data_IF_366913454958
#
_entry.id   IF_366913454958
#
_cell.length_a   1.000
_cell.length_b   1.000
_cell.length_c   1.000
_cell.angle_alpha   90.00
_cell.angle_beta   90.00
_cell.angle_gamma   90.00
#
_symmetry.space_group_name_H-M   'P 1'
#
loop_
_entity.id
_entity.type
_entity.pdbx_description
1 polymer ?
#
# COMPACT_ATOMS: atom_id res chain seq x y z
N UNK A 1 -28.25 17.96 36.28
CA UNK A 1 -29.02 17.39 35.23
C UNK A 1 -28.30 15.90 35.84
N UNK A 2 -29.04 14.92 36.43
CA UNK A 2 -28.46 13.68 36.82
C UNK A 2 -28.02 12.65 35.40
N UNK A 3 -26.92 12.20 35.23
CA UNK A 3 -26.79 11.25 34.22
C UNK A 3 -27.78 9.83 34.82
N UNK A 4 -28.37 9.74 33.77
CA UNK A 4 -28.95 8.11 33.98
C UNK A 4 -27.88 7.27 33.15
N UNK A 5 -27.84 6.40 34.91
CA UNK A 5 -26.89 4.91 34.37
C UNK A 5 -27.56 4.41 33.56
N UNK A 6 -27.09 3.98 32.48
CA UNK A 6 -27.62 2.80 31.40
C UNK A 6 -27.62 1.26 32.15
N UNK A 7 -28.61 1.27 32.55
CA UNK A 7 -28.51 -0.42 33.09
C UNK A 7 -28.39 -1.69 31.93
N UNK A 8 -27.25 -2.28 31.70
CA UNK A 8 -27.35 -2.98 30.73
C UNK A 8 -27.87 -4.60 31.48
N UNK A 9 -28.80 -4.99 30.13
CA UNK A 9 -29.21 -6.59 30.64
C UNK A 9 -27.78 -6.99 30.84
N UNK A 10 -28.07 -8.43 31.72
CA UNK A 10 -27.15 -9.66 32.10
C UNK A 10 -26.45 -9.85 30.44
N UNK A 11 -27.51 -9.97 28.90
CA UNK A 11 -26.81 -10.57 28.18
C UNK A 11 -26.25 -9.22 27.62
N UNK A 12 -26.32 -8.35 27.55
CA UNK A 12 -25.35 -7.39 27.03
C UNK A 12 -24.45 -7.14 27.53
N UNK A 13 -24.07 -7.39 28.99
CA UNK A 13 -22.74 -7.37 29.58
C UNK A 13 -21.93 -8.71 29.24
N UNK A 14 -22.26 -10.00 29.11
CA UNK A 14 -21.75 -10.99 28.22
C UNK A 14 -21.18 -10.87 27.24
N UNK A 15 -22.27 -10.13 26.25
CA UNK A 15 -21.77 -9.75 25.03
C UNK A 15 -20.61 -8.65 24.99
N UNK A 16 -20.35 -7.76 25.60
CA UNK A 16 -19.49 -6.94 25.84
C UNK A 16 -18.43 -7.11 26.21
N UNK A 17 -18.29 -8.39 27.37
CA UNK A 17 -17.05 -9.38 27.62
C UNK A 17 -16.64 -9.64 26.67
N UNK A 18 -17.52 -10.88 26.01
CA UNK A 18 -17.20 -11.71 24.78
C UNK A 18 -16.15 -11.13 23.98
N UNK A 19 -17.14 -9.63 23.21
CA UNK A 19 -16.33 -8.71 22.13
C UNK A 19 -14.90 -7.85 22.79
N UNK A 20 -14.83 -7.34 24.27
CA UNK A 20 -13.31 -7.15 24.49
C UNK A 20 -12.67 -8.46 24.45
N UNK A 21 -13.17 -9.48 25.45
CA UNK A 21 -12.15 -10.60 25.28
C UNK A 21 -11.05 -11.03 24.18
N UNK A 22 -12.43 -11.28 22.97
CA UNK A 22 -11.85 -11.49 21.33
C UNK A 22 -10.98 -10.50 21.07
N UNK A 23 -11.40 -8.67 21.58
CA UNK A 23 -10.26 -7.82 21.02
C UNK A 23 -9.04 -8.02 21.41
N UNK A 24 -9.43 -8.17 22.68
CA UNK A 24 -7.45 -8.71 23.30
C UNK A 24 -7.05 -10.03 22.55
N UNK A 25 -7.67 -10.96 23.06
CA UNK A 25 -6.72 -11.84 22.10
C UNK A 25 -6.66 -11.65 20.47
N UNK A 26 -7.43 -11.38 19.67
CA UNK A 26 -6.87 -11.35 18.26
C UNK A 26 -5.74 -10.20 18.03
N UNK A 27 -5.89 -9.09 18.91
CA UNK A 27 -4.86 -8.12 19.13
C UNK A 27 -3.45 -8.79 19.55
N UNK A 28 -3.59 -9.47 20.72
CA UNK A 28 -2.15 -10.18 20.71
C UNK A 28 -1.69 -11.23 19.92
N UNK A 29 -2.64 -11.78 18.93
CA UNK A 29 -2.08 -12.52 18.14
C UNK A 29 -1.80 -12.14 17.40
N UNK A 30 -2.41 -10.83 16.61
CA UNK A 30 -1.57 -9.99 15.81
C UNK A 30 -0.38 -9.35 15.81
N UNK A 31 0.12 -9.33 17.04
CA UNK A 31 1.19 -8.61 17.63
C UNK A 31 2.34 -9.78 17.52
N UNK A 32 2.22 -11.21 17.98
CA UNK A 32 3.06 -12.09 18.42
C UNK A 32 3.89 -12.06 17.02
N UNK A 33 4.00 -11.99 15.68
CA UNK A 33 4.81 -12.38 14.66
C UNK A 33 5.98 -10.97 14.87
N UNK A 34 4.98 -9.61 15.38
CA UNK A 34 6.24 -8.64 15.47
C UNK A 34 7.12 -9.26 16.66
N UNK A 35 6.49 -9.29 17.95
CA UNK A 35 7.22 -9.42 18.97
C UNK A 35 8.34 -10.59 18.56
N UNK A 36 8.22 -12.03 18.44
CA UNK A 36 9.31 -12.24 17.51
C UNK A 36 9.95 -12.23 16.48
N UNK A 37 10.09 -11.72 15.89
CA UNK A 37 11.09 -10.42 14.79
C UNK A 37 11.58 -9.38 15.66
N UNK A 38 11.10 -9.11 16.45
CA UNK A 38 12.31 -7.79 17.31
C UNK A 38 12.71 -8.74 18.06
N UNK A 39 12.47 -10.28 18.37
CA UNK A 39 13.37 -10.93 19.75
C UNK A 39 14.45 -11.62 18.54
N UNK A 40 14.38 -12.00 17.75
CA UNK A 40 15.34 -12.80 16.53
C UNK A 40 15.88 -11.57 15.78
N UNK A 41 15.74 -10.47 16.11
CA UNK A 41 16.47 -9.51 15.54
C UNK A 41 17.78 -8.71 16.43
N UNK A 42 17.68 -9.27 17.68
CA UNK A 42 18.74 -9.33 18.71
C UNK A 42 19.44 -10.31 18.63
N UNK A 43 19.32 -11.64 18.19
CA UNK A 43 20.18 -12.72 18.55
C UNK A 43 21.20 -12.71 17.72
N UNK A 44 22.22 -13.50 17.94
CA UNK A 44 23.08 -13.60 17.37
C UNK A 44 22.94 -15.11 16.50
N UNK A 45 23.33 -15.73 15.24
CA UNK A 45 23.08 -16.47 14.62
C UNK A 45 23.05 -17.92 15.42
N UNK A 46 24.24 -18.44 16.59
CA UNK A 46 24.17 -19.10 17.27
C UNK A 46 22.73 -19.61 18.15
N UNK A 47 22.60 -18.28 18.43
CA UNK A 47 22.05 -18.36 19.59
C UNK A 47 20.68 -18.47 18.85
N UNK A 48 20.06 -18.02 17.83
CA UNK A 48 19.16 -18.40 16.69
C UNK A 48 18.31 -19.50 16.45
N UNK A 49 19.88 -20.40 16.00
CA UNK A 49 19.54 -22.36 15.86
C UNK A 49 19.74 -22.76 17.20
N UNK A 50 19.96 -22.95 18.35
CA UNK A 50 20.14 -23.35 19.55
C UNK A 50 18.93 -23.01 20.42
N UNK A 51 18.47 -21.69 20.49
CA UNK A 51 17.17 -21.43 21.17
C UNK A 51 15.57 -21.45 20.45
N UNK A 52 14.41 -21.60 21.86
CA UNK A 52 13.38 -21.29 20.68
C UNK A 52 13.16 -19.53 20.45
N UNK A 53 12.66 -19.65 19.44
CA UNK A 53 12.15 -18.14 18.53
C UNK A 53 11.36 -17.14 19.56
N UNK A 54 10.85 -17.98 20.58
CA UNK A 54 10.12 -16.94 21.68
C UNK A 54 10.94 -16.41 22.82
N UNK A 55 12.16 -17.61 22.67
CA UNK A 55 13.26 -16.97 23.98
C UNK A 55 14.16 -15.73 23.79
N UNK A 56 13.90 -14.72 25.24
CA UNK A 56 15.01 -13.57 24.62
C UNK A 56 15.91 -13.23 24.39
N UNK A 57 16.90 -12.89 23.58
CA UNK A 57 18.66 -12.64 23.39
C UNK A 57 18.67 -12.90 24.75
N UNK A 58 19.90 -13.30 24.76
CA UNK A 58 20.93 -12.68 25.81
C UNK A 58 21.25 -11.11 26.14
N UNK A 59 21.69 -10.64 24.79
CA UNK A 59 22.00 -9.17 25.03
C UNK A 59 21.37 -8.11 23.61
N UNK A 60 20.33 -7.70 24.22
CA UNK A 60 19.46 -6.41 24.01
C UNK A 60 20.15 -4.93 23.13
N UNK A 61 21.32 -5.25 23.23
CA UNK A 61 22.12 -4.23 22.46
C UNK A 61 23.04 -4.75 21.73
N UNK A 62 23.03 -5.75 20.78
CA UNK A 62 23.18 -6.42 20.06
C UNK A 62 22.88 -5.82 18.59
N UNK A 63 22.97 -5.00 18.06
CA UNK A 63 23.25 -4.24 16.92
C UNK A 63 23.52 -4.71 15.67
N UNK A 64 24.51 -5.62 15.91
CA UNK A 64 25.46 -6.37 14.70
C UNK A 64 24.62 -6.45 13.71
N UNK A 65 23.17 -7.06 13.95
CA UNK A 65 22.73 -7.98 12.72
C UNK A 65 21.97 -6.71 11.84
N UNK A 66 21.63 -4.87 12.42
CA UNK A 66 21.17 -4.23 11.54
C UNK A 66 21.97 -3.50 11.15
N UNK A 67 23.34 -3.56 11.34
CA UNK A 67 24.10 -2.70 10.78
C UNK A 67 25.03 -4.04 9.42
N UNK A 68 24.97 -5.18 9.20
CA UNK A 68 25.37 -6.06 8.60
C UNK A 68 23.84 -6.05 7.53
N UNK A 69 22.88 -6.22 8.23
CA UNK A 69 21.60 -6.33 7.14
C UNK A 69 21.56 -4.92 6.33
N UNK A 70 21.80 -4.22 7.15
CA UNK A 70 21.90 -2.29 6.42
C UNK A 70 23.08 -2.17 5.13
N UNK A 71 24.06 -3.01 5.52
CA UNK A 71 25.22 -2.48 4.70
C UNK A 71 25.07 -3.84 3.44
N UNK A 72 24.78 -5.63 3.63
CA UNK A 72 24.93 -6.36 2.53
C UNK A 72 23.36 -6.02 2.20
N UNK A 73 22.35 -5.93 2.46
CA UNK A 73 21.65 -5.56 1.56
C UNK A 73 21.05 -4.35 0.70
N UNK A 74 22.57 -3.36 0.92
CA UNK A 74 22.40 -2.10 0.16
C UNK A 74 20.98 -1.16 0.87
N UNK A 75 20.48 -1.21 1.86
CA UNK A 75 18.82 -0.92 1.99
C UNK A 75 18.85 0.69 1.72
N UNK A 76 20.25 1.38 2.17
CA UNK A 76 20.11 2.82 1.82
C UNK A 76 19.43 3.27 0.30
N UNK A 77 20.59 2.71 -0.58
CA UNK A 77 20.02 2.22 -1.85
C UNK A 77 18.23 2.23 -2.12
N UNK A 78 18.18 0.91 -2.07
CA UNK A 78 16.77 0.14 -2.11
C UNK A 78 15.58 1.25 -1.57
N UNK A 79 16.00 1.67 -0.24
CA UNK A 79 14.94 2.52 0.08
C UNK A 79 14.64 3.77 -0.60
N UNK A 80 15.76 4.28 -1.24
CA UNK A 80 15.68 5.83 -2.51
C UNK A 80 15.25 5.10 -3.71
N UNK A 81 14.99 3.66 -4.45
CA UNK A 81 14.83 3.06 -5.02
C UNK A 81 13.17 2.84 -4.97
N UNK A 82 12.71 2.87 -3.61
CA UNK A 82 11.46 1.87 -3.19
C UNK A 82 10.74 3.76 -3.21
N UNK A 83 11.10 5.03 -2.51
CA UNK A 83 10.84 5.89 -2.82
C UNK A 83 9.98 6.25 -4.09
N UNK A 84 11.23 6.40 -4.87
CA UNK A 84 11.37 6.97 -6.28
C UNK A 84 10.17 5.84 -7.20
N UNK A 85 9.98 4.87 -7.15
CA UNK A 85 9.07 3.91 -7.52
C UNK A 85 7.63 4.34 -7.08
N UNK A 86 7.69 4.52 -5.64
CA UNK A 86 6.69 4.61 -4.82
C UNK A 86 5.98 6.39 -5.10
N UNK A 87 6.45 7.49 -5.32
CA UNK A 87 6.40 8.86 -5.87
C UNK A 87 5.81 8.57 -7.49
N UNK A 88 6.84 8.26 -8.16
CA UNK A 88 6.39 8.01 -9.29
C UNK A 88 5.25 7.50 -9.96
N UNK A 89 4.93 6.48 -9.56
CA UNK A 89 3.63 5.73 -9.74
C UNK A 89 2.66 6.45 -9.00
N UNK A 90 2.63 6.47 -7.49
CA UNK A 90 1.49 7.63 -7.30
C UNK A 90 1.03 8.82 -8.53
N UNK A 91 1.84 9.89 -8.17
CA UNK A 91 1.75 10.56 -9.38
C UNK A 91 1.18 10.28 -10.81
N UNK A 92 1.66 9.15 -11.20
CA UNK A 92 0.88 8.74 -12.64
C UNK A 92 -0.03 8.01 -12.48
N UNK A 93 -0.36 7.44 -11.68
CA UNK A 93 -1.27 6.75 -10.99
C UNK A 93 -3.11 7.65 -10.46
N UNK A 94 -2.55 8.53 -9.99
CA UNK A 94 -3.41 9.68 -9.58
C UNK A 94 -3.92 10.65 -11.05
N UNK A 95 -2.61 11.10 -11.74
CA UNK A 95 -2.57 11.75 -12.88
C UNK A 95 -4.14 11.18 -13.89
N UNK A 96 -3.61 9.55 -14.34
CA UNK A 96 -4.56 9.01 -15.09
C UNK A 96 -5.89 8.26 -14.96
N UNK A 97 -5.98 8.02 -13.10
CA UNK A 97 -6.63 7.52 -12.49
C UNK A 97 -7.53 8.58 -12.92
N UNK A 98 -7.84 9.89 -12.44
CA UNK A 98 -8.54 11.22 -12.22
C UNK A 98 -9.40 11.47 -13.29
N UNK A 99 -8.06 11.61 -14.56
CA UNK A 99 -8.52 11.94 -15.75
C UNK A 99 -9.68 10.71 -16.23
N UNK A 100 -9.37 9.65 -16.00
CA UNK A 100 -10.08 8.57 -16.71
C UNK A 100 -11.50 8.62 -15.98
N UNK A 101 -11.48 8.91 -15.01
CA UNK A 101 -12.82 8.77 -13.78
C UNK A 101 -13.70 10.25 -14.21
N UNK A 102 -13.21 11.10 -14.77
CA UNK A 102 -13.48 12.38 -14.98
C UNK A 102 -14.36 12.31 -16.60
N UNK A 103 -13.40 11.49 -17.46
CA UNK A 103 -14.05 11.33 -18.70
C UNK A 103 -15.30 10.24 -18.89
N UNK A 104 -14.94 9.38 -17.89
CA UNK A 104 -16.25 8.44 -17.69
C UNK A 104 -17.37 8.78 -16.75
N UNK A 105 -16.81 9.61 -16.06
CA UNK A 105 -18.60 10.23 -14.94
C UNK A 105 -18.66 11.53 -15.97
N UNK A 106 -18.36 12.20 -16.57
CA UNK A 106 -18.97 13.86 -17.23
C UNK A 106 -19.47 13.65 -18.09
N UNK A 107 -18.69 12.62 -19.11
CA UNK A 107 -18.84 12.76 -20.19
C UNK A 107 -19.89 11.06 -20.97
N UNK A 108 -20.99 11.77 -21.64
CA UNK A 108 -21.89 10.41 -22.04
C UNK A 108 -21.36 10.43 -23.98
N UNK A 109 -20.86 9.21 -24.07
CA UNK A 109 -20.63 8.73 -25.21
C UNK A 109 -20.71 7.23 -25.85
N UNK A 110 -20.63 6.84 -27.28
CA UNK A 110 -20.40 5.76 -27.36
C UNK A 110 -19.54 4.41 -26.78
N UNK A 111 -19.85 3.57 -25.59
CA UNK A 111 -18.79 2.92 -25.40
C UNK A 111 -18.59 3.21 -23.87
N UNK A 112 -19.30 4.68 -23.73
CA UNK A 112 -18.70 4.39 -21.74
C UNK A 112 -18.76 3.55 -21.52
N UNK A 113 -20.13 2.67 -21.06
CA UNK A 113 -20.65 1.81 -20.07
C UNK A 113 -19.59 0.27 -20.37
N UNK A 114 -19.24 0.17 -21.76
CA UNK A 114 -18.27 -0.85 -22.36
C UNK A 114 -17.00 -0.68 -21.21
N UNK A 115 -16.48 0.47 -21.54
CA UNK A 115 -15.18 0.84 -21.27
C UNK A 115 -15.19 0.75 -19.35
N UNK A 116 -15.96 0.96 -18.74
CA UNK A 116 -16.30 0.65 -17.22
C UNK A 116 -16.16 -0.73 -17.04
N UNK A 117 -17.12 -1.49 -17.59
CA UNK A 117 -17.26 -2.83 -17.43
C UNK A 117 -15.50 -3.47 -17.91
N UNK A 118 -15.41 -3.14 -19.09
CA UNK A 118 -13.83 -3.81 -19.29
C UNK A 118 -12.52 -3.19 -18.22
N UNK A 119 -13.12 -2.45 -17.31
CA UNK A 119 -11.92 -2.17 -15.99
C UNK A 119 -12.25 -2.77 -15.09
N UNK A 120 -13.78 -2.97 -14.87
CA UNK A 120 -13.91 -3.91 -14.14
C UNK A 120 -13.88 -5.44 -14.12
N UNK A 121 -14.04 -5.84 -15.73
CA UNK A 121 -13.47 -7.52 -16.17
C UNK A 121 -12.23 -7.71 -15.59
N UNK A 122 -11.47 -6.63 -16.25
CA UNK A 122 -9.81 -6.32 -15.60
C UNK A 122 -9.56 -6.63 -14.43
N UNK A 123 -10.30 -5.77 -13.74
CA UNK A 123 -9.98 -6.27 -11.99
C UNK A 123 -9.92 -7.69 -11.24
N UNK A 124 -11.23 -8.36 -12.27
CA UNK A 124 -11.10 -9.82 -11.84
C UNK A 124 -10.40 -10.97 -12.81
N UNK A 125 -9.37 -10.08 -13.44
CA UNK A 125 -7.95 -11.41 -13.91
C UNK A 125 -7.00 -11.53 -12.89
N UNK A 126 -6.71 -12.21 -12.63
CA UNK A 126 -5.64 -12.74 -11.59
C UNK A 126 -4.09 -11.95 -12.57
N UNK A 127 -3.90 -11.31 -11.66
CA UNK A 127 -2.32 -10.70 -12.42
C UNK A 127 -1.41 -11.70 -12.45
N UNK A 128 -1.48 -12.89 -11.32
CA UNK A 128 -0.53 -14.00 -11.76
C UNK A 128 -0.28 -14.78 -13.18
N UNK A 129 -1.36 -14.94 -13.31
CA UNK A 129 -2.04 -15.48 -14.57
C UNK A 129 -1.69 -14.39 -15.91
N UNK A 130 -1.62 -13.44 -15.62
CA UNK A 130 -1.08 -12.18 -16.88
C UNK A 130 0.47 -11.73 -16.85
N UNK A 131 1.09 -12.79 -15.61
CA UNK A 131 2.95 -12.28 -15.93
C UNK A 131 3.17 -12.82 -16.92
N UNK A 132 3.09 -14.12 -17.62
CA UNK A 132 4.03 -14.54 -18.82
C UNK A 132 4.09 -13.11 -19.97
N UNK A 133 2.83 -13.10 -19.99
CA UNK A 133 2.56 -12.45 -21.26
C UNK A 133 2.92 -10.52 -21.29
N UNK A 134 2.85 -10.59 -19.48
CA UNK A 134 2.85 -8.96 -19.39
C UNK A 134 4.67 -9.05 -19.09
N UNK A 135 5.45 -9.99 -18.78
CA UNK A 135 6.80 -9.96 -18.77
C UNK A 135 7.52 -9.87 -20.87
N UNK A 136 6.58 -10.63 -20.81
CA UNK A 136 7.17 -10.70 -22.80
C UNK A 136 7.04 -9.31 -23.22
N UNK A 137 5.93 -8.22 -23.02
CA UNK A 137 5.96 -7.11 -23.19
C UNK A 137 6.92 -6.30 -22.89
N UNK A 138 7.23 -6.32 -21.50
CA UNK A 138 8.24 -5.76 -21.09
C UNK A 138 10.17 -5.92 -21.55
N UNK A 139 9.86 -7.39 -22.19
CA UNK A 139 11.55 -7.13 -22.28
C UNK A 139 11.39 -6.60 -23.55
N UNK A 140 10.40 -7.21 -24.99
CA UNK A 140 10.18 -6.39 -26.02
C UNK A 140 10.12 -4.68 -25.86
N UNK A 141 9.44 -4.15 -25.06
CA UNK A 141 10.07 -3.16 -24.93
C UNK A 141 11.04 -2.09 -24.47
N UNK A 142 12.24 -3.21 -24.06
CA UNK A 142 13.60 -2.94 -23.50
C UNK A 142 13.23 -2.37 -21.70
N UNK A 143 12.23 -2.92 -20.77
CA UNK A 143 11.88 -2.57 -19.57
C UNK A 143 12.70 -3.32 -18.25
N UNK A 144 12.93 -4.11 -19.07
CA UNK A 144 13.49 -5.44 -18.00
C UNK A 144 14.82 -4.61 -17.16
N UNK A 145 14.95 -4.53 -16.32
CA UNK A 145 16.48 -4.01 -15.80
C UNK A 145 16.24 -2.39 -15.45
N UNK A 146 14.96 -1.38 -15.49
CA UNK A 146 15.21 -0.19 -15.53
C UNK A 146 14.08 -0.26 -14.74
N UNK A 147 14.49 1.10 -14.01
CA UNK A 147 13.10 1.68 -12.98
C UNK A 147 12.23 2.20 -13.56
N UNK A 148 12.54 3.00 -14.90
CA UNK A 148 11.25 3.78 -15.31
C UNK A 148 10.22 2.53 -16.11
N UNK A 149 10.92 1.64 -16.44
CA UNK A 149 9.99 0.43 -16.91
C UNK A 149 9.01 -0.36 -16.07
N UNK A 150 9.69 -0.65 -14.96
CA UNK A 150 8.97 -0.58 -13.82
C UNK A 150 8.41 0.10 -13.20
N UNK A 151 8.52 1.62 -13.36
CA UNK A 151 7.37 2.91 -12.59
C UNK A 151 6.37 2.82 -13.96
N UNK A 152 6.50 2.82 -15.45
CA UNK A 152 5.51 2.73 -16.33
C UNK A 152 4.50 0.99 -16.07
N UNK A 153 5.10 0.29 -15.92
CA UNK A 153 4.54 -0.69 -15.78
C UNK A 153 3.40 -0.36 -14.43
N UNK A 154 4.00 0.05 -13.51
CA UNK A 154 3.52 0.14 -11.60
C UNK A 154 2.16 1.15 -12.15
N UNK A 155 2.23 2.11 -12.70
CA UNK A 155 1.54 3.27 -13.00
C UNK A 155 0.05 2.67 -13.65
N UNK A 156 0.49 1.60 -14.70
CA UNK A 156 -1.16 0.74 -15.37
C UNK A 156 -2.26 0.99 -14.41
N UNK A 157 -3.37 0.60 -15.10
CA UNK A 157 -4.69 0.64 -14.69
C UNK A 157 -4.67 0.21 -13.26
N UNK A 158 -4.38 0.86 -12.35
CA UNK A 158 -4.63 0.92 -10.68
C UNK A 158 -6.82 0.95 -10.85
N UNK A 159 -7.40 0.07 -11.32
CA UNK A 159 -9.02 -0.34 -11.43
C UNK A 159 -9.39 0.30 -10.21
N UNK A 160 -8.97 -0.41 -8.69
CA UNK A 160 -9.68 0.29 -7.39
C UNK A 160 -9.17 2.27 -7.34
N UNK A 161 -8.17 2.48 -7.71
CA UNK A 161 -8.18 3.62 -7.68
C UNK A 161 -9.22 4.90 -8.31
N UNK A 162 -9.61 4.21 -10.18
CA UNK A 162 -10.11 5.10 -10.70
C UNK A 162 -11.51 4.91 -10.31
N UNK A 163 -12.09 3.43 -9.64
CA UNK A 163 -13.36 3.50 -9.21
C UNK A 163 -13.40 4.46 -7.90
N UNK A 164 -12.65 4.15 -6.71
CA UNK A 164 -12.76 5.25 -5.92
C UNK A 164 -13.17 6.93 -6.29
N UNK A 165 -12.13 7.32 -7.56
CA UNK A 165 -12.25 8.71 -8.23
C UNK A 165 -14.06 8.49 -8.86
N UNK A 166 -14.64 7.27 -9.57
CA UNK A 166 -15.65 7.92 -9.80
C UNK A 166 -16.37 7.79 -8.74
N UNK A 167 -16.61 6.80 -8.02
CA UNK A 167 -17.47 6.81 -6.98
C UNK A 167 -17.82 8.21 -5.95
N UNK A 168 -16.57 8.82 -5.74
CA UNK A 168 -16.52 10.62 -5.71
C UNK A 168 -16.89 11.37 -6.66
N UNK A 169 -16.64 11.07 -7.51
CA UNK A 169 -17.03 12.36 -8.22
C UNK A 169 -18.50 11.99 -8.72
N UNK A 170 -19.49 11.08 -8.11
CA UNK A 170 -20.74 10.55 -8.37
C UNK A 170 -21.63 11.72 -7.32
N UNK A 171 -20.59 11.80 -6.52
CA UNK A 171 -21.15 12.57 -4.93
C UNK A 171 -21.34 14.75 -5.60
N UNK A 172 -20.38 14.89 -6.72
CA UNK A 172 -19.87 16.17 -6.79
C UNK A 172 -21.02 16.58 -8.23
N UNK A 173 -22.00 17.75 -7.36
CA UNK A 173 -22.90 18.36 -8.36
C UNK A 173 -22.73 18.46 -9.97
N UNK A 174 -23.12 18.10 -10.76
CA UNK A 174 -22.65 18.71 -12.24
C UNK A 174 -22.99 19.69 -12.45
N UNK A 175 -24.08 20.89 -11.87
CA UNK A 175 -24.18 22.11 -11.98
C UNK A 175 -22.95 23.19 -11.48
N UNK A 176 -21.80 22.32 -10.81
CA UNK A 176 -20.27 22.89 -10.86
C UNK A 176 -19.99 23.15 -12.34
N UNK A 177 -19.64 21.80 -13.21
CA UNK A 177 -19.67 21.85 -14.29
C UNK A 177 -19.89 22.85 -15.12
N UNK A 178 -21.01 23.19 -15.15
CA UNK A 178 -21.99 24.00 -15.77
C UNK A 178 -22.03 25.10 -15.65
N UNK A 179 -21.37 26.04 -14.35
CA UNK A 179 -21.55 26.87 -13.56
C UNK A 179 -20.05 27.45 -14.34
N UNK A 180 -19.60 26.48 -14.15
CA UNK A 180 -17.96 26.93 -15.15
C UNK A 180 -18.01 26.94 -16.08
N UNK A 181 -18.39 26.54 -17.10
CA UNK A 181 -18.84 26.36 -18.20
C UNK A 181 -19.76 28.04 -18.59
N UNK A 182 -20.28 28.09 -18.63
CA UNK A 182 -21.50 29.70 -18.26
C UNK A 182 -20.29 30.73 -18.28
N UNK A 183 -18.81 30.57 -17.03
CA UNK A 183 -18.19 31.05 -17.16
C UNK A 183 -16.59 31.94 -18.02
N UNK A 184 -17.15 30.42 -18.87
CA UNK A 184 -16.24 30.54 -19.93
C UNK A 184 -14.97 29.23 -19.78
N UNK A 185 -15.14 28.92 -18.81
CA UNK A 185 -14.02 27.87 -18.24
C UNK A 185 -13.79 26.51 -19.66
N UNK A 186 -12.57 26.12 -19.94
CA UNK A 186 -12.78 24.88 -20.66
C UNK A 186 -12.66 23.81 -19.47
N UNK A 187 -12.98 22.55 -20.43
CA UNK A 187 -13.01 21.19 -19.76
C UNK A 187 -11.49 21.07 -19.01
N UNK A 188 -10.33 21.29 -19.43
CA UNK A 188 -9.41 21.18 -18.99
C UNK A 188 -9.16 21.93 -17.45
N UNK A 189 -9.90 23.12 -17.53
CA UNK A 189 -9.34 24.39 -16.21
C UNK A 189 -10.76 23.58 -15.38
N UNK A 190 -11.90 23.63 -15.59
CA UNK A 190 -12.57 22.74 -15.00
C UNK A 190 -11.96 21.25 -14.28
N UNK A 191 -11.24 20.83 -14.92
CA UNK A 191 -10.49 19.53 -14.04
C UNK A 191 -9.62 19.73 -13.33
N UNK A 192 -8.21 21.08 -13.55
CA UNK A 192 -7.57 20.80 -12.98
C UNK A 192 -7.80 22.17 -11.66
N UNK A 193 -8.70 22.94 -11.97
CA UNK A 193 -8.81 24.07 -10.60
C UNK A 193 -10.13 23.49 -9.94
N UNK A 194 -11.39 23.03 -10.55
CA UNK A 194 -12.52 22.91 -10.24
C UNK A 194 -12.06 20.64 -9.18
N UNK A 195 -11.71 19.69 -10.24
CA UNK A 195 -12.22 18.61 -9.98
C UNK A 195 -11.45 18.24 -9.13
N UNK A 196 -10.20 18.07 -9.62
CA UNK A 196 -8.85 17.61 -8.94
C UNK A 196 -8.75 18.33 -7.61
N UNK A 197 -9.16 19.57 -7.10
CA UNK A 197 -8.70 19.94 -5.72
C UNK A 197 -10.61 19.27 -5.10
N UNK A 198 -11.17 18.87 -5.41
CA UNK A 198 -12.63 18.29 -4.96
C UNK A 198 -12.24 16.91 -4.61
N UNK A 199 -11.43 15.98 -5.46
CA UNK A 199 -11.05 15.04 -5.58
C UNK A 199 -10.03 15.08 -4.30
N UNK A 200 -9.54 15.93 -3.28
CA UNK A 200 -8.71 15.13 -2.43
C UNK A 200 -8.71 14.21 -1.19
N UNK A 201 -9.82 14.27 -0.99
CA UNK A 201 -9.79 13.12 0.21
C UNK A 201 -9.76 11.90 -0.65
N UNK A 202 -9.99 11.76 -1.98
CA UNK A 202 -10.72 10.55 -2.50
C UNK A 202 -8.79 9.54 -2.72
N UNK A 203 -7.94 11.25 -3.49
CA UNK A 203 -6.68 11.09 -4.17
C UNK A 203 -6.23 10.54 -2.45
N UNK A 204 -6.53 11.43 -1.44
CA UNK A 204 -5.98 10.13 0.04
C UNK A 204 -5.56 9.16 -0.02
N UNK A 205 -6.88 8.28 -0.08
CA UNK A 205 -7.35 7.11 0.24
C UNK A 205 -6.82 5.93 -1.02
N UNK A 206 -6.59 6.78 -2.29
CA UNK A 206 -5.70 6.00 -3.18
C UNK A 206 -4.60 6.43 -3.10
N UNK A 207 -3.59 7.17 -2.77
CA UNK A 207 -2.49 7.19 -2.23
C UNK A 207 -1.96 6.00 -1.03
N UNK A 208 -3.01 5.90 -0.11
CA UNK A 208 -2.75 5.41 1.16
C UNK A 208 -2.77 3.48 0.29
N UNK A 209 -4.02 3.40 -0.13
CA UNK A 209 -4.03 1.91 -0.60
C UNK A 209 -3.06 1.48 -1.67
N UNK A 210 -2.74 2.45 -2.83
CA UNK A 210 -1.79 1.98 -3.60
C UNK A 210 -0.33 2.27 -3.15
N UNK A 211 -0.23 3.20 -2.00
CA UNK A 211 1.08 3.35 -2.15
C UNK A 211 1.57 2.54 -0.68
N UNK A 212 1.01 1.55 0.13
CA UNK A 212 0.95 0.68 1.17
C UNK A 212 1.53 -0.93 -0.79
N UNK A 213 0.77 -0.60 -0.97
CA UNK A 213 0.97 -1.84 -2.53
C UNK A 213 2.54 -1.54 -3.16
N UNK A 214 3.02 -0.86 -3.61
CA UNK A 214 3.65 -0.51 -3.95
C UNK A 214 4.99 -0.59 -3.13
N UNK A 215 5.02 -0.14 -2.12
CA UNK A 215 6.36 -0.35 -1.02
C UNK A 215 6.56 -1.98 -0.75
N UNK A 216 5.57 -2.40 -0.48
CA UNK A 216 5.55 -3.87 -0.50
C UNK A 216 5.73 -5.05 -1.33
N UNK A 217 5.59 -4.17 -2.76
CA UNK A 217 5.51 -5.22 -3.77
C UNK A 217 6.80 -5.71 -4.10
N UNK A 218 7.13 -7.49 -3.64
CA UNK A 218 8.19 -7.91 -3.78
C UNK A 218 7.95 -9.07 -5.13
N UNK A 219 6.84 -9.24 -5.62
CA UNK A 219 7.05 -10.20 -6.56
C UNK A 219 6.89 -9.81 -7.97
N UNK A 220 6.79 -8.56 -8.75
CA UNK A 220 6.39 -7.80 -9.95
C UNK A 220 8.26 -7.21 -9.50
N UNK A 221 8.46 -6.62 -8.52
CA UNK A 221 9.84 -5.75 -8.46
C UNK A 221 10.97 -7.23 -8.45
N UNK A 222 10.94 -8.07 -7.98
CA UNK A 222 11.89 -9.52 -8.49
C UNK A 222 11.75 -9.64 -9.36
N UNK A 223 10.77 -9.96 -10.46
CA UNK A 223 10.68 -10.26 -11.37
C UNK A 223 11.67 -8.97 -12.56
N UNK A 224 11.20 -8.08 -12.31
CA UNK A 224 11.43 -6.79 -13.70
C UNK A 224 13.03 -6.34 -12.81
N UNK A 225 13.50 -6.33 -11.92
CA UNK A 225 14.48 -5.56 -11.23
C UNK A 225 15.55 -6.54 -10.45
N UNK A 226 16.39 -7.10 -11.54
CA UNK A 226 16.91 -8.46 -11.59
C UNK A 226 18.63 -7.87 -10.64
N UNK A 227 19.31 -6.45 -11.33
CA UNK A 227 20.53 -5.86 -11.27
C UNK A 227 20.46 -5.70 -9.55
N UNK A 228 21.43 -5.95 -8.68
CA UNK A 228 21.64 -5.31 -7.32
C UNK A 228 21.24 -3.74 -7.24
N UNK A 229 21.95 -3.09 -8.30
CA UNK A 229 21.54 -1.58 -7.95
C UNK A 229 20.20 -1.09 -7.71
N UNK A 230 18.98 -1.87 -8.35
CA UNK A 230 17.91 -1.24 -8.76
C UNK A 230 17.23 -2.38 -7.53
N UNK A 231 16.82 -3.15 -6.66
CA UNK A 231 16.51 -3.26 -5.71
C UNK A 231 15.57 -2.85 -5.11
N UNK A 232 14.53 -3.05 -4.69
CA UNK A 232 13.36 -2.27 -3.75
C UNK A 232 13.90 -2.63 -2.40
N UNK A 233 13.01 -2.33 -1.24
CA UNK A 233 13.24 -2.41 0.04
C UNK A 233 12.76 -4.18 0.29
N UNK A 234 11.84 -4.29 -0.27
CA UNK A 234 10.40 -5.31 -0.84
C UNK A 234 11.95 -6.84 -1.20
N UNK A 235 12.98 -6.51 -2.17
CA UNK A 235 13.35 -7.14 -2.55
C UNK A 235 15.01 -7.40 -1.71
N UNK A 236 15.30 -5.80 -1.17
CA UNK A 236 16.22 -6.50 -0.19
C UNK A 236 16.50 -7.26 0.52
N UNK A 237 15.49 -7.30 2.05
CA UNK A 237 15.50 -8.62 2.45
C UNK A 237 15.74 -10.08 1.92
N UNK A 238 15.75 -10.39 0.64
CA UNK A 238 15.47 -11.88 0.50
C UNK A 238 16.94 -11.96 -0.22
N UNK A 239 18.33 -11.15 0.05
CA UNK A 239 19.37 -11.25 0.33
C UNK A 239 20.02 -12.20 1.15
N UNK A 240 19.32 -12.31 2.21
CA UNK A 240 19.91 -13.18 3.28
C UNK A 240 19.13 -14.35 3.22
N UNK A 241 17.69 -15.00 2.07
CA UNK A 241 17.36 -16.39 2.16
C UNK A 241 18.52 -17.05 0.96
N UNK A 242 18.46 -18.12 1.09
CA UNK A 242 19.50 -19.34 0.05
C UNK A 242 19.18 -20.36 -0.11
N UNK A 243 20.03 -21.11 -0.72
CA UNK A 243 19.36 -22.56 -1.00
C UNK A 243 20.10 -23.39 0.29
N UNK A 244 20.95 -23.47 0.94
CA UNK A 244 21.53 -23.91 2.45
C UNK A 244 21.12 -23.03 3.71
N UNK A 245 20.24 -22.28 3.30
CA UNK A 245 19.49 -21.62 4.56
C UNK A 245 19.32 -20.61 4.63
N UNK A 246 18.01 -19.80 5.46
CA UNK A 246 18.00 -17.93 5.54
C UNK A 246 18.76 -17.90 6.78
N UNK A 247 19.19 -16.83 7.07
CA UNK A 247 19.90 -15.83 8.35
C UNK A 247 18.61 -15.26 8.87
N UNK A 248 17.57 -15.56 9.72
CA UNK A 248 16.95 -14.90 9.73
C UNK A 248 16.69 -14.24 10.58
N UNK A 249 17.47 -13.92 11.50
CA UNK A 249 18.47 -12.90 12.69
C UNK A 249 18.54 -11.39 11.39
N UNK A 250 19.28 -11.68 10.33
CA UNK A 250 19.03 -10.73 9.43
C UNK A 250 18.15 -10.48 8.90
N UNK A 251 17.58 -10.95 8.40
CA UNK A 251 15.95 -10.88 7.96
C UNK A 251 15.11 -10.48 8.77
N UNK A 252 15.24 -10.48 10.03
CA UNK A 252 14.18 -9.97 11.10
C UNK A 252 15.05 -8.42 11.51
N UNK A 253 16.14 -8.13 11.41
CA UNK A 253 16.74 -6.19 11.65
C UNK A 253 16.18 -5.84 10.14
N UNK A 254 16.33 -6.46 9.35
CA UNK A 254 16.25 -6.17 7.92
C UNK A 254 14.41 -5.51 7.65
N UNK A 255 13.66 -6.23 8.55
CA UNK A 255 12.47 -5.73 8.21
C UNK A 255 11.96 -5.13 9.03
N UNK A 256 12.54 -5.18 10.61
CA UNK A 256 12.70 -3.94 11.84
C UNK A 256 13.03 -2.77 11.08
N UNK A 257 14.50 -2.48 10.25
CA UNK A 257 15.10 -1.36 9.58
C UNK A 257 13.57 -0.96 8.23
N UNK A 258 13.33 -2.07 7.70
CA UNK A 258 11.87 -1.30 6.38
C UNK A 258 10.86 -0.90 7.07
N UNK A 259 10.43 -1.40 8.40
CA UNK A 259 9.32 -1.01 8.82
C UNK A 259 8.92 0.40 9.64
N UNK A 260 10.49 1.22 9.46
CA UNK A 260 10.57 2.48 10.35
C UNK A 260 10.38 3.06 9.84
N UNK A 261 10.37 3.55 8.21
CA UNK A 261 9.84 4.81 7.42
C UNK A 261 8.36 4.30 7.48
N UNK A 262 7.60 3.36 7.33
CA UNK A 262 6.26 2.72 7.33
C UNK A 262 5.65 3.24 8.48
N UNK A 263 5.99 2.99 9.67
CA UNK A 263 6.03 3.41 11.00
C UNK A 263 5.51 4.62 10.45
N UNK A 264 6.49 5.77 10.79
CA UNK A 264 6.77 7.64 10.85
C UNK A 264 5.78 8.09 9.81
N UNK A 265 5.49 7.23 7.90
CA UNK A 265 4.50 8.04 7.40
C UNK A 265 3.10 7.51 8.01
N UNK A 266 2.82 6.22 8.80
CA UNK A 266 1.50 6.26 9.23
C UNK A 266 1.37 7.21 10.16
N UNK A 267 2.16 7.71 11.17
CA UNK A 267 2.28 8.17 12.26
C UNK A 267 1.90 9.69 11.95
N UNK A 268 2.16 10.16 10.95
CA UNK A 268 2.10 11.29 10.28
C UNK A 268 1.31 11.78 9.87
N UNK A 269 0.78 10.61 9.09
CA UNK A 269 -0.62 10.71 8.12
C UNK A 269 -1.72 9.71 8.86
N UNK A 270 -2.04 9.65 10.11
CA UNK A 270 -2.86 9.00 10.35
C UNK A 270 -4.47 8.97 10.54
N UNK A 271 -4.10 10.74 10.87
CA UNK A 271 -5.61 11.64 10.14
C UNK A 271 -6.25 11.59 9.60
N UNK A 272 -5.39 11.73 8.48
CA UNK A 272 -5.91 11.83 7.05
C UNK A 272 -6.32 9.91 6.15
N UNK A 273 -5.66 9.42 7.00
CA UNK A 273 -6.03 7.40 6.56
C UNK A 273 -7.30 7.45 7.15
N UNK A 274 -7.57 7.97 9.01
CA UNK A 274 -9.14 7.02 9.32
C UNK A 274 -9.94 8.26 8.98
N UNK A 275 -9.48 9.50 7.95
CA UNK A 275 -10.67 10.39 7.53
C UNK A 275 -10.69 9.93 6.04
N UNK A 276 -9.80 9.40 5.43
CA UNK A 276 -10.09 8.97 3.88
C UNK A 276 -10.74 7.67 3.32
N UNK A 277 -11.04 6.63 4.82
CA UNK A 277 -11.99 5.61 5.21
C UNK A 277 -13.06 5.78 4.75
N UNK A 278 -13.74 5.94 3.75
CA UNK A 278 -15.31 6.42 3.49
C UNK A 278 -16.14 5.87 4.66
N UNK A 279 -16.98 6.88 5.34
CA UNK A 279 -18.29 6.76 6.35
C UNK A 279 -19.16 5.92 5.60
N UNK A 280 -19.20 5.48 4.82
CA UNK A 280 -20.15 4.62 3.74
C UNK A 280 -20.20 2.70 4.03
N UNK A 281 -18.56 2.56 5.04
CA UNK A 281 -18.44 1.45 5.83
C UNK A 281 -19.39 0.98 6.99
N UNK A 282 -20.07 2.00 7.95
CA UNK A 282 -20.90 1.86 8.91
C UNK A 282 -21.43 2.94 8.47
N UNK A 283 -22.69 2.37 7.78
CA UNK A 283 -24.71 2.15 7.71
C UNK A 283 -24.65 0.84 8.15
N UNK A 284 -24.59 0.43 9.11
CA UNK A 284 -25.19 -0.94 9.46
C UNK A 284 -25.94 -0.60 10.98
#
# INVERSE_FOLDING_TARGET
MKKRRKQYSAGAIIWIIFKYVSLVFFSFVAVIPIISCVITAFKTEEEYKTTNVMTLPQNWFNFDNFVEAFQRANMGRAFVNSVIVMVCVLIGAIIIGTQLAYVLNRFQFPGNGLIRNLFLFAALLPGVAMQVTVYQIMHDLGFINHLYGYIIMMMGTDVISIYIFIQYMENIPVSLDESAIIDGASYWKIYWKIMLPLLKPAIVTACILKGVGVYNEYYSANLYLTKENLKTMAISLYTFTGPLGSQYNLICAGVIISLLPALIVFIVFQKQIYSGIPAGAVKG
#
